data_IF_313627171890
#
_entry.id   IF_313627171890
#
_cell.length_a   1.000
_cell.length_b   1.000
_cell.length_c   1.000
_cell.angle_alpha   90.00
_cell.angle_beta   90.00
_cell.angle_gamma   90.00
#
_symmetry.space_group_name_H-M   'P 1'
#
loop_
_entity.id
_entity.type
_entity.pdbx_description
1 polymer ?
#
# COMPACT_ATOMS: atom_id res chain seq x y z
N UNK A 1 11.86 -6.48 -1.34
CA UNK A 1 11.99 -7.17 -0.42
C UNK A 1 10.78 -8.53 -1.14
N UNK A 2 10.75 -9.56 -0.50
CA UNK A 2 9.99 -10.78 -0.71
C UNK A 2 8.76 -11.27 0.06
N UNK A 3 8.18 -12.16 -0.60
CA UNK A 3 6.83 -12.11 -0.75
C UNK A 3 6.64 -13.12 0.82
N UNK A 4 7.34 -13.29 1.68
CA UNK A 4 7.64 -14.16 3.24
C UNK A 4 7.54 -13.05 4.15
N UNK A 5 8.39 -11.83 3.65
CA UNK A 5 8.43 -10.71 4.47
C UNK A 5 7.05 -9.60 4.38
N UNK A 6 6.50 -9.58 3.04
CA UNK A 6 5.36 -9.08 3.31
C UNK A 6 3.89 -9.69 3.99
N UNK A 7 4.17 -11.32 3.77
CA UNK A 7 3.02 -11.83 4.64
C UNK A 7 3.26 -11.54 6.37
N UNK A 8 4.63 -11.81 6.94
CA UNK A 8 4.98 -11.06 8.40
C UNK A 8 4.31 -10.33 8.48
N UNK A 9 4.46 -8.68 7.91
CA UNK A 9 3.69 -7.81 7.83
C UNK A 9 2.43 -7.60 7.85
N UNK A 10 1.76 -8.86 7.13
CA UNK A 10 0.29 -8.31 6.96
C UNK A 10 -0.52 -9.08 8.55
N UNK A 11 0.18 -10.64 8.71
CA UNK A 11 -0.03 -11.32 9.28
C UNK A 11 0.31 -11.40 11.12
N UNK A 12 1.16 -9.66 11.37
CA UNK A 12 1.52 -9.85 12.52
C UNK A 12 0.86 -9.81 13.30
N UNK A 13 0.71 -10.33 14.42
CA UNK A 13 -0.07 -10.00 16.00
C UNK A 13 -0.34 -9.13 16.38
N UNK A 14 0.55 -8.28 16.25
CA UNK A 14 0.61 -6.85 16.46
C UNK A 14 0.60 -5.98 15.43
N UNK A 15 -0.27 -6.14 14.31
CA UNK A 15 -0.18 -5.10 13.08
C UNK A 15 0.32 -3.65 13.25
N UNK A 16 0.85 -3.15 12.46
CA UNK A 16 1.51 -1.65 12.27
C UNK A 16 1.20 -1.06 11.00
N UNK A 17 0.71 -0.39 10.89
CA UNK A 17 0.32 0.41 9.69
C UNK A 17 1.83 0.72 8.83
N UNK A 18 1.54 0.17 7.55
CA UNK A 18 2.93 0.27 6.77
C UNK A 18 2.74 1.08 5.48
N UNK A 19 3.48 1.63 4.86
CA UNK A 19 3.74 1.97 3.27
C UNK A 19 4.32 0.95 2.13
N UNK A 20 3.87 0.31 1.47
CA UNK A 20 4.97 -0.40 0.45
C UNK A 20 5.25 0.45 -0.95
N UNK A 21 6.73 0.41 -1.12
CA UNK A 21 7.06 1.53 -2.32
C UNK A 21 7.83 0.24 -3.49
N UNK A 22 7.40 0.50 -4.31
CA UNK A 22 7.55 -0.64 -6.13
C UNK A 22 8.72 0.18 -6.42
N UNK A 23 9.32 -0.51 -7.17
CA UNK A 23 10.75 0.10 -8.04
C UNK A 23 10.56 1.08 -8.73
N UNK A 24 9.19 1.64 -9.16
CA UNK A 24 9.25 2.69 -9.91
C UNK A 24 8.68 4.09 -8.57
N UNK A 25 9.13 3.47 -7.21
CA UNK A 25 8.84 4.79 -6.14
C UNK A 25 7.42 4.92 -6.30
N UNK A 26 6.31 4.50 -6.70
CA UNK A 26 5.06 4.63 -6.19
C UNK A 26 4.89 3.96 -4.96
N UNK A 27 4.46 4.73 -4.21
CA UNK A 27 3.67 4.23 -2.66
C UNK A 27 2.08 4.20 -2.13
N UNK A 28 1.70 2.71 -1.98
CA UNK A 28 0.84 2.18 -1.25
C UNK A 28 0.57 2.14 0.40
N UNK A 29 -0.27 2.60 0.97
CA UNK A 29 -0.63 2.94 2.68
C UNK A 29 -1.68 2.08 2.51
N UNK A 30 -0.73 0.95 3.87
CA UNK A 30 -2.04 -0.22 4.37
C UNK A 30 -2.10 0.10 5.58
N UNK A 31 -3.52 1.14 5.59
CA UNK A 31 -3.95 1.23 7.47
C UNK A 31 -4.22 0.37 8.22
N UNK A 32 -4.66 -0.76 8.18
CA UNK A 32 -5.37 -1.70 8.65
C UNK A 32 -4.72 -3.18 8.06
N UNK A 33 -4.75 -4.39 8.15
CA UNK A 33 -5.15 -5.61 7.18
C UNK A 33 -5.82 -6.11 6.86
N UNK A 34 -6.91 -5.31 6.90
CA UNK A 34 -8.54 -5.46 5.69
C UNK A 34 -8.15 -4.76 4.52
N UNK A 35 -7.34 -4.09 4.63
CA UNK A 35 -7.14 -3.06 3.53
C UNK A 35 -6.10 -3.23 2.42
N UNK A 36 -6.00 -4.85 2.94
CA UNK A 36 -4.88 -5.66 2.45
C UNK A 36 -5.12 -6.91 1.60
N UNK A 37 -5.04 -7.43 1.13
CA UNK A 37 -5.25 -8.78 0.17
C UNK A 37 -4.22 -9.34 -0.44
N UNK A 38 -3.32 -10.13 0.35
CA UNK A 38 -2.15 -10.89 -0.53
C UNK A 38 -3.10 -12.33 -0.93
N UNK A 39 -2.87 -12.32 -2.54
CA UNK A 39 -3.02 -13.33 -3.08
C UNK A 39 -2.54 -15.08 -2.79
N UNK A 40 -3.42 -16.29 -2.50
CA UNK A 40 -2.54 -17.35 -2.15
C UNK A 40 -1.28 -17.62 -2.93
N UNK A 41 -1.09 -17.12 -3.98
CA UNK A 41 0.51 -17.57 -4.68
C UNK A 41 1.52 -16.29 -4.07
N UNK A 42 0.72 -15.83 -3.67
CA UNK A 42 1.54 -14.23 -3.37
C UNK A 42 2.44 -13.02 -4.04
N UNK A 43 1.60 -13.55 -5.95
CA UNK A 43 2.42 -12.60 -6.44
C UNK A 43 1.93 -11.55 -6.78
N UNK A 44 0.32 -11.06 -6.04
CA UNK A 44 -0.43 -9.93 -6.47
C UNK A 44 -0.61 -9.56 -4.73
N UNK A 45 -0.62 -8.15 -4.73
CA UNK A 45 -1.30 -7.28 -3.55
C UNK A 45 -2.07 -6.66 -3.93
N UNK A 46 -3.35 -6.98 -3.13
CA UNK A 46 -4.41 -5.69 -3.08
C UNK A 46 -4.69 -4.57 -2.43
N UNK A 47 -4.83 -3.37 -2.68
CA UNK A 47 -4.66 -2.28 -1.42
C UNK A 47 -5.49 -1.41 -1.69
N UNK A 48 -6.54 -1.56 -0.94
CA UNK A 48 -7.72 -0.76 -0.62
C UNK A 48 -7.65 0.22 -0.42
N UNK A 49 -8.58 1.60 -0.93
CA UNK A 49 -8.28 2.71 -1.08
C UNK A 49 -8.87 3.09 0.46
N UNK A 50 -8.68 4.33 1.11
CA UNK A 50 -8.89 4.69 2.48
C UNK A 50 -10.17 5.62 2.21
N UNK A 51 -11.39 5.57 2.41
CA UNK A 51 -12.72 6.57 2.52
C UNK A 51 -13.20 6.67 1.31
N UNK A 52 -12.52 6.12 -0.17
CA UNK A 52 -13.04 5.76 -1.46
C UNK A 52 -13.12 4.67 -1.67
N UNK A 53 -14.20 4.33 -2.88
CA UNK A 53 -14.08 2.72 -3.04
C UNK A 53 -12.99 2.12 -4.13
N UNK A 54 -12.48 1.22 -3.83
CA UNK A 54 -11.80 0.66 -5.25
C UNK A 54 -10.10 0.23 -4.01
N UNK A 55 -9.44 -0.25 -5.02
CA UNK A 55 -8.16 -0.61 -4.82
C UNK A 55 -6.91 -0.55 -5.91
N UNK A 56 -5.57 -0.45 -5.72
CA UNK A 56 -4.96 -0.73 -6.69
C UNK A 56 -4.23 -2.00 -6.00
N UNK A 57 -3.89 -2.71 -7.50
CA UNK A 57 -3.18 -3.67 -8.07
C UNK A 57 -1.93 -3.83 -7.92
N UNK A 58 -1.16 -4.28 -6.85
CA UNK A 58 0.31 -4.62 -6.93
C UNK A 58 1.09 -5.91 -7.56
N UNK A 59 1.58 -5.74 -8.33
CA UNK A 59 2.57 -6.64 -8.13
C UNK A 59 3.86 -6.85 -7.11
N UNK A 60 3.90 -8.48 -6.31
CA UNK A 60 4.97 -8.24 -5.29
C UNK A 60 6.13 -8.54 -5.65
N UNK A 61 6.43 -8.90 -6.68
CA UNK A 61 8.02 -9.00 -7.42
C UNK A 61 8.40 -7.30 -7.48
N UNK A 62 7.35 -6.46 -7.59
CA UNK A 62 7.70 -5.09 -7.91
C UNK A 62 7.74 -4.46 -6.35
N UNK A 63 7.64 -4.66 -5.96
CA UNK A 63 7.58 -4.08 -4.51
C UNK A 63 8.94 -4.46 -3.82
N UNK A 64 10.21 -3.02 -3.85
CA UNK A 64 10.97 -2.49 -3.53
C UNK A 64 11.64 -2.70 -2.03
N UNK A 65 10.71 -2.24 -1.21
CA UNK A 65 10.45 -1.94 0.61
C UNK A 65 9.44 -1.43 0.79
N UNK A 66 9.19 -1.87 1.87
CA UNK A 66 8.28 -1.70 2.87
C UNK A 66 8.36 -0.65 4.27
N UNK A 67 8.21 0.15 4.44
CA UNK A 67 8.58 1.33 6.10
C UNK A 67 6.92 1.41 6.50
N UNK A 68 7.56 1.57 8.12
CA UNK A 68 6.01 1.85 8.82
C UNK A 68 6.09 3.00 9.49
N UNK A 69 6.53 4.03 8.40
CA UNK A 69 6.11 5.40 8.28
C UNK A 69 4.97 5.84 7.66
N UNK A 70 3.89 6.46 8.76
CA UNK A 70 3.21 7.41 7.86
C UNK A 70 2.88 7.66 6.50
N UNK A 71 1.72 7.44 5.52
CA UNK A 71 1.87 7.65 4.03
C UNK A 71 3.01 9.13 4.10
N UNK A 72 3.64 9.31 3.18
CA UNK A 72 4.14 10.53 2.86
C UNK A 72 2.33 11.40 2.49
N UNK A 73 2.44 12.85 3.19
CA UNK A 73 0.88 12.99 3.24
C UNK A 73 0.92 13.19 1.39
N UNK A 74 -0.31 12.48 0.35
CA UNK A 74 -0.30 12.72 -0.65
C UNK A 74 -0.48 14.48 -0.35
N UNK A 75 0.36 14.72 -1.31
CA UNK A 75 0.32 16.93 -1.35
C UNK A 75 -0.75 16.77 -2.52
N UNK A 76 -1.87 17.26 -1.79
CA UNK A 76 -2.89 17.40 -2.54
C UNK A 76 -3.00 18.33 -4.06
N UNK A 77 -2.01 17.42 -4.87
CA UNK A 77 -1.79 17.76 -5.92
C UNK A 77 -2.73 17.79 -6.93
N UNK A 78 -3.49 19.10 -7.37
CA UNK A 78 -4.65 19.75 -8.19
C UNK A 78 -5.71 19.60 -8.32
N UNK A 79 -6.33 19.68 -7.14
CA UNK A 79 -7.68 20.93 -7.48
C UNK A 79 -7.56 21.92 -6.93
N UNK A 80 -6.94 23.28 -8.03
CA UNK A 80 -7.18 24.28 -7.83
C UNK A 80 -8.38 24.33 -8.83
N UNK A 81 -9.45 25.05 -7.80
CA UNK A 81 -10.46 25.49 -8.47
C UNK A 81 -10.28 26.78 -9.50
N UNK A 82 -10.23 26.13 -10.70
CA UNK A 82 -10.32 27.14 -11.71
C UNK A 82 -11.99 28.19 -11.26
N UNK A 83 -11.72 29.39 -10.50
CA UNK A 83 -12.61 30.42 -10.35
C UNK A 83 -12.73 30.92 -11.59
N UNK A 84 -13.68 30.91 -12.22
CA UNK A 84 -14.10 31.48 -13.57
C UNK A 84 -15.60 31.47 -13.99
#
# INVERSE_FOLDING_TARGET
>A
MNVDELRKLLRASSFRPFTVYTISEKAYYVPHPEFAWLTPEGDTLFVGHSGEGGADIVDVPLIARADFQRPPTKSVRGRRAKVG
#
